data_IF_820250837725
#
_entry.id   IF_820250837725
#
_cell.length_a   1.000
_cell.length_b   1.000
_cell.length_c   1.000
_cell.angle_alpha   90.00
_cell.angle_beta   90.00
_cell.angle_gamma   90.00
#
_symmetry.space_group_name_H-M   'P 1'
#
loop_
_entity.id
_entity.type
_entity.pdbx_description
1 polymer ?
#
# COMPACT_ATOMS: atom_id res chain seq x y z
N UNK A 1 -13.78 -0.49 7.27
CA UNK A 1 -12.45 -0.14 8.32
C UNK A 1 -12.32 1.46 7.90
N UNK A 2 -11.23 2.28 8.73
CA UNK A 2 -10.94 3.93 8.31
C UNK A 2 -9.42 3.39 8.32
N UNK A 3 -9.03 4.28 7.57
CA UNK A 3 -7.33 4.05 7.37
C UNK A 3 -6.86 5.22 7.91
N UNK A 4 -6.31 4.51 8.82
CA UNK A 4 -4.88 5.59 9.71
C UNK A 4 -4.00 6.45 9.44
N UNK A 5 -3.32 5.74 8.75
CA UNK A 5 -2.26 6.26 8.32
C UNK A 5 -2.40 6.56 7.03
N UNK A 6 -2.96 5.90 5.97
CA UNK A 6 -2.91 6.03 4.69
C UNK A 6 -3.76 6.78 4.02
N UNK A 7 -3.64 8.40 3.61
CA UNK A 7 -4.51 9.46 2.98
C UNK A 7 -4.02 9.33 1.79
N UNK A 8 -5.49 8.71 0.93
CA UNK A 8 -5.25 8.56 -0.73
C UNK A 8 -5.81 9.58 -1.07
N UNK A 9 -4.94 9.92 -2.48
CA UNK A 9 -5.36 11.11 -3.20
C UNK A 9 -6.07 9.88 -4.84
N UNK A 10 -7.14 10.50 -5.11
CA UNK A 10 -7.51 9.39 -6.48
C UNK A 10 -7.91 10.14 -7.42
N UNK A 11 -7.48 9.40 -8.39
CA UNK A 11 -8.30 10.22 -9.79
C UNK A 11 -8.58 8.72 -10.49
N UNK A 12 -9.28 9.25 -11.39
CA UNK A 12 -10.04 8.42 -12.68
C UNK A 12 -9.48 8.62 -14.10
N UNK A 13 -9.38 7.50 -14.84
CA UNK A 13 -9.05 7.83 -16.59
C UNK A 13 -10.43 7.82 -17.07
N UNK A 14 -9.66 8.08 -18.66
CA UNK A 14 -11.31 8.10 -19.34
C UNK A 14 -11.99 6.29 -19.65
N UNK A 15 -10.88 5.08 -19.73
CA UNK A 15 -11.14 4.21 -19.43
C UNK A 15 -11.71 3.68 -18.43
N UNK A 16 -12.36 4.43 -17.24
CA UNK A 16 -12.99 3.80 -16.04
C UNK A 16 -11.90 3.36 -15.09
N UNK A 17 -10.46 3.22 -15.19
CA UNK A 17 -9.51 2.65 -14.24
C UNK A 17 -9.11 3.62 -13.27
N UNK A 18 -9.72 3.71 -11.91
CA UNK A 18 -9.45 4.31 -10.49
C UNK A 18 -7.98 4.20 -10.02
N UNK A 19 -7.29 4.97 -9.91
CA UNK A 19 -5.86 4.97 -8.85
C UNK A 19 -6.09 5.60 -7.60
N UNK A 20 -5.00 5.36 -6.51
CA UNK A 20 -4.96 5.50 -5.34
C UNK A 20 -3.79 6.12 -4.75
N UNK A 21 -3.48 7.02 -4.45
CA UNK A 21 -1.75 7.18 -4.36
C UNK A 21 -1.73 7.95 -3.05
N UNK A 22 -1.15 7.13 -1.87
CA UNK A 22 -0.85 7.84 -0.67
C UNK A 22 0.65 7.73 -0.42
N UNK A 23 1.55 8.78 0.71
CA UNK A 23 2.17 8.71 1.47
C UNK A 23 2.34 8.81 2.49
N UNK A 24 3.03 7.50 3.18
CA UNK A 24 3.23 8.17 4.40
C UNK A 24 4.54 8.08 5.57
N UNK A 25 4.74 9.02 6.54
CA UNK A 25 5.71 8.90 6.82
C UNK A 25 5.61 9.21 8.56
N UNK A 26 5.21 8.19 9.08
CA UNK A 26 4.50 8.27 10.77
C UNK A 26 5.79 8.05 11.74
N UNK A 27 5.81 8.88 12.82
CA UNK A 27 6.96 8.62 13.65
C UNK A 27 7.01 7.05 13.82
N UNK A 28 8.79 7.31 13.73
CA UNK A 28 9.50 5.77 14.22
C UNK A 28 8.36 4.72 15.36
N UNK A 29 8.01 5.49 16.24
CA UNK A 29 6.84 4.58 17.25
C UNK A 29 5.54 4.05 16.34
N UNK A 30 5.65 4.86 15.28
CA UNK A 30 4.17 4.01 14.49
C UNK A 30 4.23 2.85 13.37
N UNK A 31 5.49 3.19 13.24
CA UNK A 31 6.08 2.07 11.88
C UNK A 31 4.95 0.93 11.83
N UNK A 32 5.08 0.14 13.19
CA UNK A 32 4.65 -1.07 13.11
C UNK A 32 2.94 -1.02 12.69
N UNK A 33 2.58 0.02 13.22
CA UNK A 33 1.11 -0.19 13.03
C UNK A 33 0.88 0.83 11.61
N UNK A 34 1.45 1.43 11.18
CA UNK A 34 1.60 1.22 9.51
C UNK A 34 1.70 0.41 8.90
N UNK A 35 2.45 -0.48 9.05
CA UNK A 35 2.51 -2.21 8.06
C UNK A 35 1.40 -3.07 8.71
N UNK A 36 0.91 -2.77 9.87
CA UNK A 36 -0.17 -3.16 9.91
C UNK A 36 -1.33 -2.98 8.76
N UNK A 37 -1.53 -1.26 8.82
CA UNK A 37 -2.59 -0.95 7.38
C UNK A 37 -2.82 -1.42 6.49
N UNK A 38 -1.21 -1.29 5.83
CA UNK A 38 -0.58 -1.82 4.60
C UNK A 38 -1.02 -3.28 4.47
N UNK A 39 -0.54 -4.41 4.93
CA UNK A 39 -0.67 -5.34 5.42
C UNK A 39 -2.34 -5.85 5.80
N UNK A 40 -3.11 -5.50 6.29
CA UNK A 40 -4.90 -5.73 5.76
C UNK A 40 -5.15 -4.71 5.00
N UNK A 41 -4.92 -3.89 4.22
CA UNK A 41 -5.43 -3.52 2.71
C UNK A 41 -5.10 -4.67 2.01
N UNK A 42 -3.73 -4.89 1.91
CA UNK A 42 -3.25 -5.63 0.71
C UNK A 42 -4.08 -7.09 0.86
N UNK A 43 -4.22 -8.02 2.08
CA UNK A 43 -5.04 -9.19 2.58
C UNK A 43 -6.23 -8.82 1.63
N UNK A 44 -7.11 -7.86 2.30
CA UNK A 44 -8.64 -7.95 1.73
C UNK A 44 -8.64 -7.58 0.29
N UNK A 45 -7.71 -6.94 -0.39
CA UNK A 45 -7.58 -7.02 -2.21
C UNK A 45 -7.05 -8.00 -2.26
N UNK A 46 -6.39 -8.74 -1.81
CA UNK A 46 -5.78 -10.10 -2.92
C UNK A 46 -7.01 -11.13 -2.38
N UNK A 47 -7.69 -10.86 -1.22
CA UNK A 47 -9.29 -11.93 -1.06
C UNK A 47 -9.94 -11.50 -2.22
N UNK A 48 -10.21 -10.17 -2.83
CA UNK A 48 -10.87 -9.80 -3.48
C UNK A 48 -10.96 -10.23 -4.97
N UNK A 49 -9.83 -10.56 -5.50
CA UNK A 49 -10.10 -10.98 -6.90
C UNK A 49 -8.98 -12.32 -6.61
N UNK A 50 -9.15 -13.73 -7.00
CA UNK A 50 -8.22 -14.79 -6.69
C UNK A 50 -7.33 -14.85 -7.80
N UNK A 51 -7.41 -13.89 -8.48
CA UNK A 51 -5.94 -13.59 -9.46
C UNK A 51 -4.46 -13.20 -8.94
N UNK A 52 -5.01 -12.33 -7.46
CA UNK A 52 -4.33 -11.07 -7.00
C UNK A 52 -4.29 -9.90 -8.00
N UNK A 53 -3.18 -9.25 -7.88
CA UNK A 53 -2.51 -8.10 -8.11
C UNK A 53 -1.98 -8.51 -9.45
N UNK A 54 -2.30 -7.85 -10.11
CA UNK A 54 -1.26 -7.54 -11.98
C UNK A 54 -1.99 -6.61 -12.99
N UNK A 55 -1.52 -6.54 -14.26
CA UNK A 55 -1.74 -5.20 -15.09
C UNK A 55 -3.07 -5.38 -15.77
N UNK A 56 -3.94 -4.64 -15.25
CA UNK A 56 -5.29 -4.38 -15.65
C UNK A 56 -5.79 -4.61 -17.08
N UNK A 57 -4.65 -4.34 -18.15
CA UNK A 57 -5.07 -4.09 -19.41
C UNK A 57 -4.93 -5.82 -19.93
N UNK A 58 -4.25 -6.64 -19.01
CA UNK A 58 -4.22 -8.57 -18.85
C UNK A 58 -5.23 -9.12 -18.09
N UNK A 59 -6.35 -8.61 -17.66
CA UNK A 59 -7.20 -8.89 -16.84
C UNK A 59 -7.52 -9.09 -15.83
N UNK A 60 -6.46 -8.51 -14.71
CA UNK A 60 -6.45 -8.02 -13.39
C UNK A 60 -7.60 -7.32 -13.35
N UNK A 61 -8.73 -7.30 -11.66
CA UNK A 61 -8.70 -6.37 -11.04
C UNK A 61 -8.47 -5.56 -10.34
N UNK A 62 -7.46 -5.93 -10.21
CA UNK A 62 -6.13 -4.51 -9.56
C UNK A 62 -5.01 -4.63 -9.35
N UNK A 63 -3.72 -3.63 -9.39
CA UNK A 63 -2.70 -3.65 -8.95
C UNK A 63 -2.12 -2.80 -7.64
N UNK A 64 -0.51 -2.87 -7.73
CA UNK A 64 -0.18 -1.83 -6.66
C UNK A 64 1.11 -1.95 -6.92
N UNK A 65 1.96 -0.80 -6.41
CA UNK A 65 2.81 -0.38 -6.06
C UNK A 65 3.40 0.12 -5.16
N UNK A 66 4.43 -0.65 -4.20
CA UNK A 66 4.83 -0.26 -3.16
C UNK A 66 6.11 0.10 -2.91
N UNK A 67 6.90 1.03 -2.37
CA UNK A 67 8.17 1.91 -2.36
C UNK A 67 8.46 2.33 -1.12
N UNK A 68 9.61 1.90 -0.12
CA UNK A 68 9.74 1.98 0.79
C UNK A 68 11.03 2.34 1.16
N UNK A 69 11.50 3.77 1.63
CA UNK A 69 12.40 4.34 1.85
C UNK A 69 12.81 4.51 3.76
N UNK A 70 14.18 4.12 4.22
CA UNK A 70 14.02 3.99 5.71
C UNK A 70 14.99 5.29 6.00
N UNK A 71 14.82 5.93 6.87
CA UNK A 71 15.32 7.08 7.33
C UNK A 71 16.25 7.07 8.91
N UNK A 72 17.38 6.93 8.74
CA UNK A 72 18.33 6.82 10.10
C UNK A 72 17.84 7.92 10.84
N UNK A 73 18.09 7.47 12.13
CA UNK A 73 18.52 8.78 13.49
C UNK A 73 19.29 9.97 13.03
N UNK A 74 19.63 10.89 12.86
CA UNK A 74 21.08 11.36 12.59
C UNK A 74 21.60 11.46 11.04
N UNK A 75 20.99 10.41 9.97
CA UNK A 75 21.66 10.41 9.02
C UNK A 75 20.73 11.76 7.71
N UNK A 76 21.43 12.45 7.22
CA UNK A 76 20.40 13.04 6.10
C UNK A 76 20.37 12.66 5.31
N UNK A 77 20.48 11.17 4.78
CA UNK A 77 20.05 10.45 3.41
C UNK A 77 18.93 9.04 4.14
N UNK A 78 18.36 8.71 3.15
CA UNK A 78 17.40 8.12 3.20
C UNK A 78 17.57 6.69 2.45
N UNK A 79 17.65 5.64 2.81
CA UNK A 79 17.81 4.13 1.86
C UNK A 79 16.66 3.06 1.73
N UNK A 80 16.95 2.72 0.59
CA UNK A 80 15.71 2.50 -0.28
C UNK A 80 15.61 1.47 0.39
N UNK A 81 14.44 0.87 0.30
CA UNK A 81 14.14 -0.92 1.20
C UNK A 81 13.17 -1.75 0.03
N UNK A 82 13.80 -2.53 -0.17
CA UNK A 82 12.51 -3.10 -0.67
C UNK A 82 11.66 -4.23 0.09
N UNK A 83 10.21 -4.00 -0.64
CA UNK A 83 8.94 -4.37 -0.03
C UNK A 83 8.66 -5.87 -0.69
N UNK A 84 8.00 -6.25 0.07
CA UNK A 84 7.87 -7.43 -0.93
C UNK A 84 6.06 -8.32 0.02
N UNK A 85 5.41 -7.99 -1.03
CA UNK A 85 3.74 -8.66 -0.40
C UNK A 85 4.04 -10.14 -0.81
N UNK A 86 3.46 -11.10 -0.23
CA UNK A 86 3.44 -12.69 0.00
C UNK A 86 1.66 -12.70 0.26
N UNK A 87 1.04 -13.09 -0.65
CA UNK A 87 -0.05 -13.19 -1.10
C UNK A 87 -0.33 -14.35 -0.03
N UNK A 88 0.46 -16.18 0.25
CA UNK A 88 -0.14 -17.05 0.36
C UNK A 88 0.06 -17.11 1.63
N UNK A 89 1.09 -16.31 2.07
CA UNK A 89 1.02 -16.09 4.12
C UNK A 89 0.29 -14.93 4.39
N UNK A 90 -0.14 -14.40 3.53
CA UNK A 90 -0.47 -12.47 3.84
C UNK A 90 0.39 -11.43 4.85
N UNK A 91 1.46 -11.37 4.38
CA UNK A 91 2.62 -10.93 5.36
C UNK A 91 3.73 -10.28 3.80
N UNK A 92 4.21 -8.76 4.68
CA UNK A 92 4.71 -7.90 4.35
C UNK A 92 5.76 -7.67 4.83
N UNK A 93 7.29 -8.27 3.75
CA UNK A 93 8.48 -7.91 3.85
C UNK A 93 9.11 -6.98 3.71
N UNK A 94 9.79 -6.09 4.54
CA UNK A 94 10.33 -5.00 4.66
C UNK A 94 11.93 -5.51 4.37
N UNK A 95 12.91 -5.25 3.43
CA UNK A 95 14.24 -5.38 3.50
C UNK A 95 15.40 -4.57 3.21
N UNK A 96 16.20 -3.76 4.04
CA UNK A 96 16.28 -4.40 5.27
C UNK A 96 15.25 -4.04 6.39
N UNK A 97 14.79 -4.66 7.84
CA UNK A 97 13.91 -4.31 8.27
C UNK A 97 13.90 -2.95 9.05
N UNK A 98 12.93 -2.60 9.22
CA UNK A 98 13.32 -1.08 9.95
C UNK A 98 13.48 -1.50 11.35
N UNK A 99 14.71 -0.87 12.03
CA UNK A 99 15.06 -0.40 12.87
C UNK A 99 13.60 0.06 14.08
N UNK A 100 13.72 0.30 15.30
CA UNK A 100 12.92 0.57 16.42
C UNK A 100 13.25 2.07 15.99
N UNK A 101 14.15 2.81 16.06
CA UNK A 101 13.99 4.57 16.14
C UNK A 101 14.24 4.71 14.18
N UNK A 102 14.17 4.35 13.49
CA UNK A 102 13.88 4.21 11.71
C UNK A 102 12.52 4.99 11.49
N UNK A 103 13.08 6.20 10.76
CA UNK A 103 11.52 6.46 10.37
C UNK A 103 11.31 5.91 8.86
N UNK A 104 10.01 5.42 8.47
CA UNK A 104 9.68 4.72 7.30
C UNK A 104 9.27 5.91 6.88
N UNK A 105 9.34 5.95 5.32
CA UNK A 105 8.87 6.63 4.26
C UNK A 105 8.08 5.39 3.30
N UNK A 106 6.69 5.46 2.74
CA UNK A 106 6.15 4.39 2.32
C UNK A 106 5.48 4.90 1.27
N UNK A 107 5.33 4.87 0.18
CA UNK A 107 4.09 5.39 -1.03
C UNK A 107 3.85 4.03 -1.59
N UNK A 108 2.37 4.18 -1.63
CA UNK A 108 1.52 3.32 -2.16
C UNK A 108 0.32 3.65 -3.04
N UNK A 109 0.67 3.18 -4.28
CA UNK A 109 -0.46 2.70 -5.30
C UNK A 109 -0.97 1.98 -5.59
N UNK A 110 -2.56 2.44 -5.62
CA UNK A 110 -3.12 1.37 -6.15
C UNK A 110 -3.92 1.69 -7.48
N UNK A 111 -4.36 0.84 -8.27
CA UNK A 111 -5.07 1.03 -9.18
C UNK A 111 -6.17 -0.19 -9.53
N UNK A 112 -7.08 0.11 -9.98
CA UNK A 112 -8.55 -0.87 -10.05
C UNK A 112 -9.24 -0.55 -11.15
N UNK A 113 -9.89 -1.71 -11.30
CA UNK A 113 -11.46 -1.37 -12.42
C UNK A 113 -12.44 -0.75 -11.26
N UNK A 114 -14.02 -0.43 -11.94
CA UNK A 114 -13.89 0.06 -11.50
C UNK A 114 -15.05 -0.57 -10.18
N UNK A 115 -15.60 -2.26 -10.47
CA UNK A 115 -15.63 -2.96 -9.28
C UNK A 115 -14.92 -2.68 -8.30
N UNK A 116 -13.79 -3.29 -8.16
CA UNK A 116 -12.64 -3.18 -7.21
C UNK A 116 -12.51 -1.71 -6.63
N UNK A 117 -12.73 -0.24 -6.92
CA UNK A 117 -13.31 0.97 -6.87
C UNK A 117 -14.29 1.00 -5.96
N UNK A 118 -15.41 0.24 -6.30
CA UNK A 118 -16.63 0.63 -5.28
C UNK A 118 -16.31 -0.23 -4.35
N UNK A 119 -15.82 -1.73 -4.46
CA UNK A 119 -15.28 -2.20 -3.18
C UNK A 119 -14.77 -1.76 -2.18
N UNK A 120 -13.96 -1.55 -2.44
CA UNK A 120 -12.62 -0.03 -1.71
C UNK A 120 -12.66 0.86 -0.83
N UNK A 121 -14.00 1.51 -1.75
CA UNK A 121 -14.67 2.79 -1.20
C UNK A 121 -15.52 2.52 -0.09
N UNK A 122 -16.52 1.41 -0.03
CA UNK A 122 -17.65 0.48 0.61
C UNK A 122 -16.71 0.17 1.73
N UNK A 123 -15.83 -0.64 1.89
CA UNK A 123 -15.05 -1.57 3.13
C UNK A 123 -13.90 -0.54 3.79
N UNK A 124 -13.19 0.40 3.03
CA UNK A 124 -12.40 1.23 3.90
C UNK A 124 -12.30 2.68 3.51
N UNK A 125 -13.54 3.12 3.49
CA UNK A 125 -14.40 4.85 3.22
C UNK A 125 -12.95 5.51 2.53
N UNK A 126 -12.62 4.63 1.58
CA UNK A 126 -11.31 5.60 0.20
C UNK A 126 -12.00 6.33 -0.35
N UNK A 127 -11.46 7.62 -0.98
CA UNK A 127 -12.16 8.46 -2.07
C UNK A 127 -12.55 7.76 -3.16
#
# INVERSE_FOLDING_TARGET
MNLEFLEFDCSEDTEGVVCWDALAQPAASHTAALLREVTQLLSWASRFSPQGPGPLDEGADWDFDLQVHLHKPHSQHSTPAQAHWQAEQQTLNILPAPGPEDRVELSLSLSGTPAFAQALREHWNAP
#
